data_IF_024372347256
#
_entry.id   IF_024372347256
#
_cell.length_a   1.000
_cell.length_b   1.000
_cell.length_c   1.000
_cell.angle_alpha   90.00
_cell.angle_beta   90.00
_cell.angle_gamma   90.00
#
_symmetry.space_group_name_H-M   'P 1'
#
loop_
_entity.id
_entity.type
_entity.pdbx_description
1 polymer ?
#
# COMPACT_ATOMS: atom_id res chain seq x y z
N UNK A 1 -3.02 -26.50 -20.78
CA UNK A 1 -1.87 -26.62 -19.32
C UNK A 1 -2.52 -25.91 -18.40
N UNK A 2 -2.83 -26.34 -17.17
CA UNK A 2 -3.35 -25.47 -16.20
C UNK A 2 -2.14 -24.83 -15.46
N UNK A 3 -2.06 -23.03 -15.48
CA UNK A 3 -1.18 -22.30 -14.97
C UNK A 3 -1.42 -22.56 -13.09
N UNK A 4 -0.35 -23.44 -12.74
CA UNK A 4 -0.44 -23.20 -11.47
C UNK A 4 -0.32 -21.86 -10.73
N UNK A 5 -0.99 -21.92 -9.41
CA UNK A 5 -0.97 -20.75 -8.88
C UNK A 5 0.50 -20.16 -8.31
N UNK A 6 0.80 -19.14 -8.99
CA UNK A 6 2.22 -18.80 -8.51
C UNK A 6 2.52 -19.19 -6.67
N UNK A 7 3.48 -19.78 -6.72
CA UNK A 7 3.75 -20.32 -5.01
C UNK A 7 4.84 -19.82 -4.30
N UNK A 8 4.61 -18.21 -4.70
CA UNK A 8 5.51 -17.75 -3.82
C UNK A 8 5.53 -15.71 -4.55
N UNK A 9 4.42 -15.22 -3.71
CA UNK A 9 4.22 -13.94 -3.66
C UNK A 9 5.12 -12.62 -3.38
N UNK A 10 5.56 -12.06 -3.53
CA UNK A 10 6.65 -10.83 -3.13
C UNK A 10 5.23 -9.70 -3.60
N UNK A 11 4.77 -9.01 -2.03
CA UNK A 11 3.97 -7.91 -2.00
C UNK A 11 4.69 -6.89 -1.31
N UNK A 12 4.64 -5.38 -1.62
CA UNK A 12 5.00 -4.72 -1.04
C UNK A 12 4.11 -3.17 -1.09
N UNK A 13 4.47 -2.39 -0.01
CA UNK A 13 3.56 -1.04 -0.39
C UNK A 13 4.44 0.00 0.49
N UNK A 14 4.45 1.11 -0.43
CA UNK A 14 5.81 2.59 0.32
C UNK A 14 4.68 3.73 0.54
N UNK A 15 3.51 3.79 -0.32
CA UNK A 15 2.94 5.21 -0.27
C UNK A 15 2.52 5.76 0.86
N UNK A 16 2.76 5.22 2.27
CA UNK A 16 2.00 5.80 3.76
C UNK A 16 3.47 6.23 4.12
N UNK A 17 3.75 6.43 5.54
CA UNK A 17 4.46 7.27 6.06
C UNK A 17 5.79 5.74 6.22
N UNK A 18 5.48 4.33 6.79
CA UNK A 18 6.49 3.22 6.60
C UNK A 18 6.06 2.57 5.32
N UNK A 19 7.13 1.86 5.12
CA UNK A 19 6.98 0.70 3.98
C UNK A 19 6.63 -0.50 4.80
N UNK A 20 6.13 -1.20 3.71
CA UNK A 20 5.67 -2.40 4.31
C UNK A 20 5.74 -4.03 3.38
N UNK A 21 6.83 -4.89 3.25
CA UNK A 21 6.21 -5.82 2.29
C UNK A 21 6.05 -7.16 3.36
N UNK A 22 5.69 -7.94 2.56
CA UNK A 22 5.27 -9.49 2.49
C UNK A 22 5.96 -10.57 1.73
N UNK A 23 6.35 -11.94 2.18
CA UNK A 23 6.33 -13.04 0.66
C UNK A 23 5.30 -13.99 1.13
N UNK A 24 4.83 -14.18 0.52
CA UNK A 24 3.46 -14.97 0.99
C UNK A 24 4.15 -16.11 0.16
N UNK A 25 4.39 -17.30 0.64
CA UNK A 25 4.17 -18.59 -0.07
C UNK A 25 3.50 -20.23 0.75
N UNK A 26 2.92 -20.01 -0.53
CA UNK A 26 1.96 -21.72 -0.15
C UNK A 26 0.82 -21.81 0.97
N UNK A 27 0.43 -20.17 1.51
CA UNK A 27 -0.44 -19.95 2.42
C UNK A 27 0.70 -19.38 4.07
N UNK A 28 1.91 -19.75 3.85
CA UNK A 28 2.86 -19.09 4.60
C UNK A 28 3.18 -17.92 4.48
N UNK A 29 2.94 -16.74 5.70
CA UNK A 29 3.49 -14.98 5.35
C UNK A 29 4.29 -14.98 5.95
N UNK A 30 5.43 -14.48 5.48
CA UNK A 30 6.66 -13.32 6.06
C UNK A 30 6.65 -12.37 5.96
N UNK A 31 6.00 -11.42 6.53
CA UNK A 31 6.21 -9.60 7.08
C UNK A 31 6.67 -8.99 7.46
N UNK A 32 7.29 -7.34 7.56
CA UNK A 32 7.28 -6.17 8.08
C UNK A 32 6.97 -5.34 7.26
N UNK A 33 6.96 -4.64 8.69
CA UNK A 33 6.35 -3.14 7.98
C UNK A 33 7.03 -1.90 9.26
N UNK A 34 7.78 -0.74 8.33
CA UNK A 34 8.68 -0.10 9.54
C UNK A 34 9.21 0.81 8.73
N UNK A 35 9.83 2.24 9.03
CA UNK A 35 10.61 3.20 8.37
C UNK A 35 11.91 2.96 8.21
N UNK A 36 11.88 2.09 6.66
CA UNK A 36 13.10 1.51 6.13
C UNK A 36 12.85 1.81 4.41
N UNK A 37 14.59 1.44 4.32
CA UNK A 37 14.25 1.59 2.55
C UNK A 37 13.60 0.00 2.12
N UNK A 38 13.07 -0.18 0.90
CA UNK A 38 12.34 -0.80 0.69
C UNK A 38 13.17 -2.08 0.40
N UNK A 39 14.43 -2.07 0.01
CA UNK A 39 15.04 -3.22 -0.13
C UNK A 39 15.48 -3.85 1.11
N UNK A 40 16.04 -3.39 2.09
CA UNK A 40 16.15 -3.57 3.57
C UNK A 40 15.16 -4.11 3.52
N UNK A 41 13.35 -4.13 3.70
CA UNK A 41 12.48 -4.86 4.27
C UNK A 41 12.38 -6.05 3.32
N UNK A 42 12.45 -6.05 1.92
CA UNK A 42 12.69 -6.85 0.95
C UNK A 42 13.51 -8.10 1.70
N UNK A 43 14.83 -7.44 1.69
CA UNK A 43 15.46 -8.77 2.63
C UNK A 43 15.32 -8.96 3.49
N UNK A 44 14.63 -8.37 4.54
CA UNK A 44 13.85 -9.14 5.71
C UNK A 44 13.14 -10.51 5.73
N UNK A 45 12.34 -10.17 4.71
CA UNK A 45 11.34 -11.38 4.34
C UNK A 45 11.46 -12.69 3.35
N UNK A 46 12.87 -12.20 2.44
CA UNK A 46 12.96 -12.74 1.37
C UNK A 46 14.48 -13.57 1.21
N UNK A 47 14.58 -14.74 1.31
CA UNK A 47 15.69 -15.69 1.61
C UNK A 47 16.68 -16.22 0.50
N UNK A 48 15.90 -16.00 -0.89
CA UNK A 48 16.16 -16.48 -2.01
C UNK A 48 15.35 -15.49 -3.46
N UNK A 49 16.02 -14.36 -3.93
CA UNK A 49 14.64 -13.85 -5.05
C UNK A 49 14.33 -14.71 -6.16
N UNK A 50 15.09 -15.55 -6.29
CA UNK A 50 14.79 -16.51 -7.57
C UNK A 50 13.80 -17.31 -6.98
N UNK A 51 13.05 -17.69 -5.83
CA UNK A 51 12.00 -18.14 -5.85
C UNK A 51 10.45 -16.93 -5.85
N UNK A 52 10.87 -16.10 -6.15
CA UNK A 52 9.58 -14.97 -6.19
C UNK A 52 9.00 -15.69 -7.79
N UNK A 53 7.72 -15.91 -7.83
CA UNK A 53 6.86 -16.40 -8.34
C UNK A 53 6.31 -14.81 -9.29
N UNK A 54 5.86 -14.28 -8.70
CA UNK A 54 4.96 -13.23 -8.65
C UNK A 54 5.28 -11.93 -7.68
N UNK A 55 4.66 -10.66 -8.42
CA UNK A 55 5.03 -9.51 -7.39
C UNK A 55 3.90 -8.59 -7.75
N UNK A 56 3.37 -8.04 -6.24
CA UNK A 56 2.05 -7.23 -6.17
C UNK A 56 2.69 -6.22 -5.61
N UNK A 57 2.48 -5.05 -5.89
CA UNK A 57 2.81 -4.04 -5.45
C UNK A 57 1.55 -2.83 -5.59
N UNK A 58 1.86 -1.72 -4.40
CA UNK A 58 1.02 -0.76 -4.10
C UNK A 58 0.74 0.32 -4.92
N UNK A 59 -0.08 0.69 -5.46
CA UNK A 59 -0.34 2.01 -6.76
C UNK A 59 -0.58 3.08 -5.88
N UNK A 60 -1.02 3.22 -4.35
CA UNK A 60 -1.23 3.89 -4.00
C UNK A 60 -2.72 4.28 -3.64
N UNK A 61 -3.24 5.44 -3.01
CA UNK A 61 -2.90 6.45 -3.21
C UNK A 61 -2.09 6.52 -1.70
N UNK A 62 -1.23 8.02 -1.94
CA UNK A 62 -0.01 8.43 -0.94
C UNK A 62 0.96 9.01 -1.52
N UNK A 63 2.39 8.72 -0.57
CA UNK A 63 3.36 9.99 -0.73
C UNK A 63 3.69 9.28 -2.55
N UNK A 64 3.22 10.53 -3.31
CA UNK A 64 3.89 10.44 -4.86
C UNK A 64 5.49 9.89 -5.12
N UNK A 65 6.50 10.48 -4.02
CA UNK A 65 7.85 9.67 -4.38
C UNK A 65 7.77 8.25 -4.44
N UNK A 66 7.20 7.56 -3.20
CA UNK A 66 7.40 6.35 -2.55
C UNK A 66 6.24 5.53 -3.80
N UNK A 67 5.23 5.99 -3.91
CA UNK A 67 4.91 5.62 -5.02
C UNK A 67 5.45 4.59 -6.29
N UNK A 68 6.22 6.23 -6.54
CA UNK A 68 7.38 5.53 -7.76
C UNK A 68 8.68 4.57 -7.25
N UNK A 69 8.69 5.14 -5.95
CA UNK A 69 9.82 4.12 -5.70
C UNK A 69 9.91 2.33 -5.70
N UNK A 70 8.59 2.36 -5.24
CA UNK A 70 8.07 0.84 -5.35
C UNK A 70 7.19 0.31 -6.66
N UNK A 71 7.05 1.17 -8.12
CA UNK A 71 6.58 0.80 -8.91
C UNK A 71 8.25 0.89 -9.55
N UNK A 72 8.68 1.25 -9.64
CA UNK A 72 10.54 1.03 -10.13
C UNK A 72 11.32 -0.13 -9.72
N UNK A 73 10.75 -0.13 -8.24
CA UNK A 73 11.52 -1.27 -7.83
C UNK A 73 10.91 -2.56 -8.20
N UNK A 74 9.62 -2.36 -8.22
CA UNK A 74 8.59 -4.04 -8.77
C UNK A 74 8.96 -4.24 -10.53
N UNK A 75 9.72 -3.19 -11.55
CA UNK A 75 9.95 -3.34 -12.63
C UNK A 75 11.02 -3.86 -12.93
N UNK A 76 11.94 -3.43 -11.87
CA UNK A 76 13.49 -4.01 -12.05
C UNK A 76 13.55 -5.45 -11.28
N UNK A 77 12.54 -5.63 -10.41
CA UNK A 77 12.66 -7.01 -10.16
C UNK A 77 12.03 -7.99 -10.90
N UNK A 78 10.79 -7.36 -11.39
CA UNK A 78 10.36 -8.12 -12.75
C UNK A 78 11.02 -8.89 -14.02
N UNK A 79 12.02 -7.62 -14.16
CA UNK A 79 12.83 -7.41 -14.80
C UNK A 79 14.08 -8.75 -14.99
N UNK A 80 14.17 -8.48 -14.16
CA UNK A 80 15.25 -9.40 -13.48
C UNK A 80 14.94 -11.17 -13.15
N UNK A 81 14.09 -11.07 -12.64
CA UNK A 81 13.54 -12.69 -12.23
C UNK A 81 12.24 -13.07 -13.37
N UNK A 82 12.08 -12.31 -14.50
CA UNK A 82 11.22 -13.02 -15.37
C UNK A 82 9.69 -13.21 -14.88
N UNK A 83 8.73 -12.51 -14.08
CA UNK A 83 8.14 -12.69 -13.40
C UNK A 83 6.79 -11.93 -13.20
N UNK A 84 5.60 -12.06 -13.68
CA UNK A 84 4.42 -11.00 -13.52
C UNK A 84 4.20 -10.22 -12.45
N UNK A 85 3.36 -8.97 -12.95
CA UNK A 85 3.76 -7.73 -11.74
C UNK A 85 1.76 -8.07 -11.72
N UNK A 86 1.17 -7.39 -10.56
CA UNK A 86 -0.43 -6.76 -10.36
C UNK A 86 -0.11 -5.59 -9.38
N UNK A 87 -0.80 -4.49 -9.61
CA UNK A 87 -0.84 -3.27 -8.87
C UNK A 87 -2.47 -3.25 -7.65
N UNK A 88 -1.77 -3.21 -6.91
CA UNK A 88 -3.44 -2.94 -5.73
C UNK A 88 -3.38 -1.55 -5.01
N UNK A 89 -4.45 -1.45 -4.71
CA UNK A 89 -4.42 0.10 -4.19
C UNK A 89 -4.04 -0.15 -2.39
N UNK A 90 -3.41 0.85 -1.88
CA UNK A 90 -2.95 1.26 -0.86
C UNK A 90 -4.17 1.20 0.32
N UNK A 91 -5.26 1.69 0.05
CA UNK A 91 -6.24 0.76 1.06
C UNK A 91 -6.45 0.05 1.04
N UNK A 92 -6.15 -1.16 0.28
CA UNK A 92 -6.48 -2.20 0.97
C UNK A 92 -5.58 -3.46 1.56
N UNK A 93 -4.43 -2.52 1.86
CA UNK A 93 -3.47 -3.04 3.06
C UNK A 93 -4.15 -2.84 4.47
N UNK A 94 -5.23 -2.36 4.19
CA UNK A 94 -5.45 -2.40 5.89
C UNK A 94 -6.56 -2.80 6.10
N UNK A 95 -7.18 -3.34 7.35
CA UNK A 95 -8.03 -4.28 7.52
C UNK A 95 -8.62 -3.83 9.21
N UNK A 96 -10.28 -3.79 9.85
CA UNK A 96 -10.31 -3.85 10.92
C UNK A 96 -11.35 -2.48 10.83
N UNK A 97 -11.34 -1.80 9.81
CA UNK A 97 -11.76 -0.72 9.80
C UNK A 97 -11.98 0.41 8.62
N UNK A 98 -12.32 1.57 8.50
CA UNK A 98 -12.18 2.41 7.11
C UNK A 98 -10.49 3.07 7.05
N UNK A 99 -9.82 2.98 6.09
CA UNK A 99 -8.69 3.30 6.05
C UNK A 99 -8.81 4.83 5.81
N UNK A 100 -7.99 5.45 6.49
CA UNK A 100 -8.05 6.68 6.15
C UNK A 100 -6.18 7.61 6.35
N UNK A 101 -5.40 7.67 4.99
CA UNK A 101 -4.08 8.04 5.06
C UNK A 101 -4.04 9.51 4.65
N UNK A 102 -2.66 9.66 5.58
CA UNK A 102 -2.43 11.02 5.51
C UNK A 102 -1.68 11.53 4.26
N UNK A 103 -2.85 12.25 3.61
CA UNK A 103 -2.63 13.17 2.22
C UNK A 103 -1.51 14.07 2.29
N UNK A 104 -0.75 14.71 3.60
CA UNK A 104 -0.31 15.54 4.04
C UNK A 104 -1.12 17.31 3.62
N UNK A 105 -0.67 18.36 3.93
CA UNK A 105 -1.01 19.56 4.02
C UNK A 105 -2.74 19.62 4.36
N UNK A 106 -2.90 19.13 5.41
CA UNK A 106 -4.12 18.90 6.04
C UNK A 106 -5.59 18.08 5.25
N UNK A 107 -5.27 17.12 4.58
CA UNK A 107 -6.09 16.44 3.60
C UNK A 107 -5.26 15.08 3.99
N UNK A 108 -6.61 14.50 3.88
CA UNK A 108 -6.69 12.75 3.68
C UNK A 108 -6.79 12.26 2.36
N UNK A 109 -6.50 10.69 2.27
CA UNK A 109 -7.05 9.98 1.31
C UNK A 109 -7.91 8.77 2.10
N UNK A 110 -9.37 8.24 1.11
CA UNK A 110 -9.54 7.25 1.65
C UNK A 110 -10.55 6.96 0.51
N UNK A 111 -11.31 5.73 0.63
CA UNK A 111 -12.04 5.40 -0.34
C UNK A 111 -13.50 6.19 -1.40
N UNK A 112 -13.50 7.57 -0.38
CA UNK A 112 -13.82 8.52 -1.06
C UNK A 112 -13.35 9.38 -2.20
N UNK A 113 -11.71 8.98 -1.72
CA UNK A 113 -10.86 10.27 -2.61
C UNK A 113 -9.89 11.00 -1.65
N UNK A 114 -9.60 11.71 -2.11
CA UNK A 114 -8.86 13.51 -1.04
C UNK A 114 -9.77 14.09 -0.94
N UNK A 115 -10.02 14.68 0.32
CA UNK A 115 -10.93 15.99 1.55
C UNK A 115 -10.13 15.99 2.36
N UNK A 116 -10.48 17.37 3.12
CA UNK A 116 -10.44 17.37 4.38
C UNK A 116 -10.50 16.38 5.51
N UNK A 117 -10.17 16.34 6.82
CA UNK A 117 -10.98 16.01 7.58
C UNK A 117 -11.92 15.71 8.32
N UNK A 118 -12.31 17.31 8.17
CA UNK A 118 -13.67 17.42 8.85
C UNK A 118 -14.67 16.92 7.76
N UNK A 119 -14.52 17.21 6.53
CA UNK A 119 -15.55 16.81 5.23
C UNK A 119 -15.91 15.33 5.33
N UNK A 120 -15.14 14.50 5.59
CA UNK A 120 -15.05 13.26 5.94
C UNK A 120 -16.77 12.92 6.75
N UNK A 121 -17.68 11.82 5.86
CA UNK A 121 -18.30 11.34 6.60
C UNK A 121 -18.51 10.45 7.37
N UNK A 122 -18.01 9.95 8.85
CA UNK A 122 -16.92 8.99 9.51
C UNK A 122 -18.22 8.55 11.24
N UNK A 123 -19.21 9.55 10.89
CA UNK A 123 -19.72 8.67 12.37
C UNK A 123 -20.30 7.66 12.36
N UNK A 124 -20.12 7.15 13.35
CA UNK A 124 -20.47 5.96 13.90
C UNK A 124 -19.06 4.64 13.19
N UNK A 125 -17.99 5.54 12.48
CA UNK A 125 -17.04 4.19 12.04
C UNK A 125 -16.06 3.97 12.91
N UNK A 126 -15.33 3.01 12.37
CA UNK A 126 -13.96 2.62 12.75
C UNK A 126 -13.16 2.90 11.90
N UNK A 127 -12.20 3.84 12.67
CA UNK A 127 -11.25 4.31 11.37
C UNK A 127 -9.43 3.86 11.28
N UNK A 128 -8.86 3.94 10.93
CA UNK A 128 -7.69 3.04 10.60
C UNK A 128 -6.50 3.74 9.71
N UNK A 129 -5.14 3.63 9.75
CA UNK A 129 -4.02 4.20 8.80
C UNK A 129 -3.83 5.62 9.48
N UNK A 130 -2.37 6.05 9.27
CA UNK A 130 -1.37 7.08 9.79
C UNK A 130 -2.32 8.56 9.67
N UNK A 131 -3.35 8.29 8.69
CA UNK A 131 -4.18 9.75 8.73
C UNK A 131 -5.16 9.52 9.39
N UNK A 132 -5.81 8.07 10.27
CA UNK A 132 -6.75 8.60 11.15
C UNK A 132 -5.93 8.77 12.32
N UNK A 133 -5.05 8.24 12.53
CA UNK A 133 -4.33 8.86 13.70
C UNK A 133 -3.48 10.62 14.49
N UNK A 134 -3.40 10.71 12.70
CA UNK A 134 -2.78 12.26 12.73
C UNK A 134 -3.74 13.05 13.18
N UNK A 135 -5.21 12.83 12.77
CA UNK A 135 -6.13 14.00 12.62
C UNK A 135 -7.00 12.58 13.86
N UNK A 136 -6.60 11.80 14.50
CA UNK A 136 -7.80 11.70 15.96
C UNK A 136 -8.70 12.77 16.20
N UNK A 137 -8.44 13.91 16.61
CA UNK A 137 -8.99 14.54 17.76
C UNK A 137 -10.33 14.91 16.99
N UNK A 138 -10.47 15.30 15.19
CA UNK A 138 -11.24 15.98 14.45
C UNK A 138 -11.91 14.42 14.18
N UNK A 139 -11.74 13.33 14.03
CA UNK A 139 -12.69 12.37 13.33
C UNK A 139 -13.69 12.12 14.81
N UNK A 140 -12.90 11.97 15.69
CA UNK A 140 -13.87 11.34 17.36
C UNK A 140 -14.30 12.97 18.44
N UNK A 141 -14.29 13.95 17.49
CA UNK A 141 -15.42 15.04 17.62
C UNK A 141 -16.18 14.98 16.63
N UNK A 142 -16.50 14.04 15.32
CA UNK A 142 -17.13 13.81 14.27
C UNK A 142 -17.81 12.72 14.64
N UNK A 143 -17.54 11.59 15.47
CA UNK A 143 -18.09 10.51 16.27
C UNK A 143 -17.65 9.37 15.47
N UNK A 144 -16.39 9.39 15.09
CA UNK A 144 -16.18 8.31 14.44
C UNK A 144 -15.44 7.40 16.18
N UNK A 145 -14.78 6.36 15.86
CA UNK A 145 -13.86 5.54 16.25
C UNK A 145 -12.34 5.25 16.21
N UNK A 146 -11.16 5.99 16.68
CA UNK A 146 -9.86 5.67 15.74
C UNK A 146 -9.71 4.19 16.78
N UNK A 147 -9.11 3.55 16.03
CA UNK A 147 -9.02 2.78 16.28
C UNK A 147 -7.69 2.62 17.55
N UNK A 148 -7.71 1.77 18.90
CA UNK A 148 -6.58 1.74 19.45
C UNK A 148 -5.45 0.84 19.51
N UNK A 149 -5.65 -0.54 18.48
CA UNK A 149 -4.40 -1.14 18.20
C UNK A 149 -3.62 -0.34 17.17
N UNK A 150 -2.15 -0.66 17.65
CA UNK A 150 -1.17 0.33 16.49
C UNK A 150 -0.81 -1.10 15.80
N UNK A 151 -1.02 -1.77 15.63
CA UNK A 151 -1.12 -3.00 14.17
C UNK A 151 -2.12 -2.59 13.16
N UNK A 152 -3.50 -2.20 12.99
CA UNK A 152 -4.42 -1.46 12.56
C UNK A 152 -4.04 -0.61 11.69
N UNK A 153 -3.07 0.31 12.49
CA UNK A 153 -2.72 1.49 11.61
C UNK A 153 -1.28 1.24 10.52
N UNK A 154 -1.11 0.46 10.42
CA UNK A 154 0.32 -0.59 9.41
C UNK A 154 -0.59 -0.94 8.07
N UNK A 155 0.19 -0.83 7.22
CA UNK A 155 -0.30 -1.24 5.73
C UNK A 155 0.11 -2.95 6.16
N UNK A 156 -0.37 -3.68 5.70
CA UNK A 156 -0.65 -4.99 5.93
C UNK A 156 -0.73 -6.10 4.50
N UNK A 157 0.98 -5.96 3.86
CA UNK A 157 1.21 -6.18 2.44
C UNK A 157 0.69 -7.41 1.74
N UNK A 158 0.10 -8.65 3.13
CA UNK A 158 -0.30 -9.66 2.74
C UNK A 158 -2.04 -9.68 1.94
N UNK A 159 -2.51 -8.46 3.17
CA UNK A 159 -3.60 -8.14 2.68
C UNK A 159 -4.01 -7.30 1.06
N UNK A 160 -2.59 -6.70 0.96
CA UNK A 160 -2.26 -5.98 -0.34
C UNK A 160 -2.50 -7.64 -1.37
N UNK A 161 -1.81 -8.47 -1.14
CA UNK A 161 -1.52 -9.61 -1.77
C UNK A 161 -3.07 -10.22 -2.72
N UNK A 162 -3.95 -10.00 -1.90
CA UNK A 162 -5.41 -11.17 -1.64
C UNK A 162 -6.20 -9.85 -2.47
N UNK A 163 -6.09 -8.41 -2.52
CA UNK A 163 -6.81 -7.75 -3.35
C UNK A 163 -6.19 -7.15 -4.68
N UNK A 164 -4.89 -7.87 -5.44
CA UNK A 164 -4.41 -7.56 -6.20
C UNK A 164 -5.24 -7.83 -7.28
N UNK A 165 -4.83 -7.08 -8.38
CA UNK A 165 -5.30 -6.92 -9.92
C UNK A 165 -4.80 -8.25 -10.52
N UNK A 166 -5.22 -8.50 -12.36
CA UNK A 166 -4.58 -9.43 -12.93
C UNK A 166 -3.31 -9.27 -13.10
N UNK A 167 -2.42 -10.39 -12.80
CA UNK A 167 -1.36 -10.39 -12.94
C UNK A 167 -0.63 -10.56 -14.63
N UNK A 168 -0.07 -9.58 -14.91
CA UNK A 168 0.44 -9.41 -16.44
C UNK A 168 1.98 -8.47 -16.49
N UNK A 169 1.85 -7.73 -17.66
CA UNK A 169 3.50 -6.87 -17.76
C UNK A 169 3.07 -5.68 -16.27
N UNK A 170 4.48 -6.01 -15.78
CA UNK A 170 4.63 -4.23 -15.39
C UNK A 170 4.39 -3.27 -15.70
N UNK A 171 4.21 -3.04 -17.16
CA UNK A 171 3.85 -1.69 -17.83
C UNK A 171 2.15 -1.78 -17.90
N UNK A 172 1.68 -2.85 -17.05
CA UNK A 172 -0.15 -2.66 -17.18
C UNK A 172 -0.09 -1.93 -15.77
N UNK A 173 0.44 -1.91 -15.03
CA UNK A 173 0.69 -1.63 -13.51
C UNK A 173 0.98 -0.08 -13.29
N UNK A 174 -0.59 1.05 -13.46
CA UNK A 174 -0.80 2.47 -13.38
C UNK A 174 -0.65 3.08 -11.71
N UNK A 175 0.09 4.09 -11.41
CA UNK A 175 0.01 4.59 -10.37
C UNK A 175 -0.94 5.47 -10.05
N UNK A 176 -1.65 5.09 -8.94
CA UNK A 176 -3.43 5.71 -8.41
C UNK A 176 -2.67 7.33 -7.87
N UNK A 177 -2.49 8.23 -8.63
CA UNK A 177 -2.70 9.46 -8.14
C UNK A 177 -3.96 10.61 -8.20
N UNK A 178 -4.45 10.34 -6.78
CA UNK A 178 -5.37 11.12 -6.38
C UNK A 178 -5.15 12.64 -6.72
N UNK A 179 -3.93 13.15 -6.23
CA UNK A 179 -3.26 14.28 -6.28
C UNK A 179 -3.09 14.31 -7.78
N UNK A 180 -3.00 15.70 -7.83
CA UNK A 180 -2.07 16.16 -9.55
C UNK A 180 -0.97 16.79 -8.82
N UNK A 181 0.72 16.44 -9.66
CA UNK A 181 2.36 17.09 -9.44
C UNK A 181 1.98 18.41 -9.54
N UNK A 182 2.66 18.88 -8.11
CA UNK A 182 2.54 20.64 -8.54
C UNK A 182 3.33 20.93 -9.24
N UNK A 183 3.92 20.37 -10.34
CA UNK A 183 4.56 20.81 -11.41
C UNK A 183 4.18 21.86 -11.97
N UNK A 184 4.26 23.51 -11.95
CA UNK A 184 3.69 24.66 -12.66
C UNK A 184 4.52 24.13 -14.10
N UNK A 185 3.44 24.26 -15.24
CA UNK A 185 4.24 24.44 -16.28
C UNK A 185 5.47 25.15 -16.18
N UNK A 186 6.56 24.68 -16.34
CA UNK A 186 7.80 26.05 -16.95
C UNK A 186 7.36 27.08 -18.34
N UNK A 187 7.11 28.32 -17.67
CA UNK A 187 6.97 28.95 -18.91
C UNK A 187 7.61 29.25 -19.82
#
# INVERSE_FOLDING_TARGET
MSASSPQTILAFDCATSIGAVAAVTGGDVRWTARAAALMDLIDDVVDDPRRIDAIVVGTGPGSFTSIRIALATARGLALALDVPVAGASTLTAFSGGEPVIDAKRGEVFSEGGISRPEELDVAGKLLVGDGALRYRAVFEAAGATVASDPDLHRPNPHLLAQHAGPFGSVEDVDPLYLRQPDAKPSA
#
